data_IF_692948629878
#
_entry.id   IF_692948629878
#
_cell.length_a   1.000
_cell.length_b   1.000
_cell.length_c   1.000
_cell.angle_alpha   90.00
_cell.angle_beta   90.00
_cell.angle_gamma   90.00
#
_symmetry.space_group_name_H-M   'P 1'
#
loop_
_entity.id
_entity.type
_entity.pdbx_description
1 polymer ?
#
# COMPACT_ATOMS: atom_id res chain seq x y z
N UNK A 1 53.27 -38.71 26.89
CA UNK A 1 53.22 -37.36 26.48
C UNK A 1 52.35 -37.47 25.05
N UNK A 2 50.76 -37.09 25.86
CA UNK A 2 49.76 -36.66 25.14
C UNK A 2 49.52 -34.90 24.54
N UNK A 3 49.98 -34.64 24.36
CA UNK A 3 50.01 -33.22 23.88
C UNK A 3 50.18 -32.33 22.29
N UNK A 4 49.98 -32.70 21.53
CA UNK A 4 50.46 -32.64 20.11
C UNK A 4 49.06 -32.78 19.13
N UNK A 5 48.44 -33.38 19.63
CA UNK A 5 47.26 -33.78 18.28
C UNK A 5 45.90 -33.51 18.40
N UNK A 6 46.19 -32.11 19.53
CA UNK A 6 44.51 -31.40 19.48
C UNK A 6 44.86 -29.93 18.97
N UNK A 7 45.95 -29.62 18.76
CA UNK A 7 46.75 -27.89 17.50
C UNK A 7 46.63 -28.40 16.52
N UNK A 8 46.53 -29.34 15.53
CA UNK A 8 46.50 -29.71 14.25
C UNK A 8 45.19 -29.57 14.08
N UNK A 9 44.14 -30.13 14.56
CA UNK A 9 43.18 -30.13 14.07
C UNK A 9 42.09 -28.98 13.95
N UNK A 10 42.48 -27.86 14.64
CA UNK A 10 41.99 -26.49 14.77
C UNK A 10 42.53 -25.93 13.48
N UNK A 11 43.71 -26.09 13.28
CA UNK A 11 44.28 -24.92 11.99
C UNK A 11 44.36 -25.00 10.74
N UNK A 12 43.26 -26.28 10.53
CA UNK A 12 42.88 -26.98 9.14
C UNK A 12 41.28 -26.41 8.58
N UNK A 13 40.51 -26.10 9.72
CA UNK A 13 38.90 -24.95 9.48
C UNK A 13 39.64 -24.09 9.34
N UNK A 14 40.34 -23.32 9.21
CA UNK A 14 40.80 -22.11 8.85
C UNK A 14 41.33 -21.25 7.91
N UNK A 15 41.07 -22.60 6.38
CA UNK A 15 40.78 -22.12 5.06
C UNK A 15 39.72 -22.61 4.57
N UNK A 16 38.55 -21.48 4.60
CA UNK A 16 37.45 -21.71 4.04
C UNK A 16 37.83 -21.01 2.82
N UNK A 17 37.81 -21.94 1.56
CA UNK A 17 37.78 -21.33 0.18
C UNK A 17 36.96 -20.18 -0.21
N UNK A 18 37.46 -19.04 -0.54
CA UNK A 18 36.74 -17.53 -0.85
C UNK A 18 36.26 -18.07 -2.13
N UNK A 19 35.27 -18.79 -1.97
CA UNK A 19 33.96 -18.90 -3.06
C UNK A 19 33.85 -17.05 -3.24
N UNK A 20 34.44 -16.92 -4.54
CA UNK A 20 34.16 -15.57 -4.65
C UNK A 20 32.62 -15.42 -5.33
N UNK A 21 31.89 -14.71 -4.69
CA UNK A 21 30.15 -14.62 -4.59
C UNK A 21 30.46 -13.90 -6.04
N UNK A 22 29.99 -14.92 -7.17
CA UNK A 22 29.87 -13.58 -8.41
C UNK A 22 28.74 -13.13 -7.98
N UNK A 23 29.09 -11.83 -7.86
CA UNK A 23 27.44 -10.91 -8.24
C UNK A 23 26.76 -10.54 -9.04
N UNK A 24 26.04 -11.93 -9.09
CA UNK A 24 24.58 -11.64 -10.69
C UNK A 24 24.52 -10.05 -10.56
N UNK A 25 25.19 -9.81 -11.25
CA UNK A 25 24.84 -8.09 -12.40
C UNK A 25 23.32 -8.48 -12.02
N UNK A 26 22.64 -7.44 -11.47
CA UNK A 26 21.19 -7.51 -11.62
C UNK A 26 20.58 -7.55 -13.32
N UNK A 27 20.36 -8.63 -13.53
CA UNK A 27 19.57 -8.25 -15.01
C UNK A 27 18.85 -7.17 -15.30
N UNK A 28 19.18 -6.49 -15.84
CA UNK A 28 18.22 -5.20 -16.24
C UNK A 28 16.99 -5.34 -16.97
N UNK A 29 16.15 -5.87 -16.64
CA UNK A 29 14.63 -6.31 -16.97
C UNK A 29 14.15 -5.12 -17.99
N UNK A 30 14.80 -5.73 -19.72
CA UNK A 30 14.47 -4.57 -20.41
C UNK A 30 12.75 -5.08 -20.65
N UNK A 31 12.55 -3.58 -20.20
CA UNK A 31 10.57 -3.23 -19.98
C UNK A 31 10.44 -3.50 -21.26
N UNK A 32 10.37 -4.42 -22.35
CA UNK A 32 9.12 -4.72 -23.52
C UNK A 32 8.12 -5.14 -22.86
N UNK A 33 6.98 -3.93 -23.15
CA UNK A 33 5.25 -4.72 -23.15
C UNK A 33 5.55 -5.05 -24.79
N UNK A 34 4.70 -7.06 -24.40
CA UNK A 34 4.28 -7.64 -25.55
C UNK A 34 2.81 -7.20 -26.30
N UNK A 35 2.44 -5.80 -25.51
CA UNK A 35 1.04 -5.81 -26.17
C UNK A 35 1.95 -4.42 -26.82
N UNK A 36 1.39 -4.17 -28.16
CA UNK A 36 1.49 -2.74 -29.22
C UNK A 36 1.03 -1.51 -28.37
N UNK A 37 1.55 -0.40 -28.19
CA UNK A 37 0.28 0.81 -27.81
C UNK A 37 -0.42 1.13 -28.19
N UNK A 38 -0.93 0.41 -29.17
CA UNK A 38 -2.81 0.45 -29.66
C UNK A 38 -3.69 -0.13 -28.82
N UNK A 39 -2.99 -1.08 -28.25
CA UNK A 39 -3.79 -2.06 -27.30
C UNK A 39 -4.64 -1.29 -26.15
N UNK A 40 -6.11 -1.85 -25.54
CA UNK A 40 -6.76 -0.62 -24.66
C UNK A 40 -6.92 -1.44 -23.67
N UNK A 41 -6.71 -1.05 -22.58
CA UNK A 41 -6.90 -1.83 -21.37
C UNK A 41 -8.24 -2.06 -21.11
N UNK A 42 -8.36 -3.44 -20.59
CA UNK A 42 -9.46 -4.36 -20.61
C UNK A 42 -10.59 -3.65 -19.18
N UNK A 43 -11.49 -3.27 -19.77
CA UNK A 43 -12.70 -2.73 -18.43
C UNK A 43 -13.67 -3.50 -17.99
N UNK A 44 -13.74 -3.58 -17.06
CA UNK A 44 -14.12 -4.92 -16.21
C UNK A 44 -16.11 -4.45 -14.99
N UNK A 45 -15.88 -3.25 -15.26
CA UNK A 45 -16.77 -2.72 -14.55
C UNK A 45 -18.41 -2.94 -15.67
N UNK A 46 -18.92 -3.86 -15.21
CA UNK A 46 -20.60 -4.45 -15.57
C UNK A 46 -21.16 -3.48 -15.84
N UNK A 47 -21.61 -2.24 -14.81
CA UNK A 47 -22.71 -1.50 -14.81
C UNK A 47 -22.36 -0.27 -16.36
N UNK A 48 -21.23 -0.04 -16.86
CA UNK A 48 -21.01 0.75 -17.92
C UNK A 48 -21.73 -0.27 -19.36
N UNK A 49 -21.55 -1.30 -19.27
CA UNK A 49 -22.28 -2.02 -20.56
C UNK A 49 -23.51 -1.80 -20.20
N UNK A 50 -24.33 -1.84 -18.61
CA UNK A 50 -25.51 -2.23 -19.07
C UNK A 50 -26.31 -0.92 -19.24
N UNK A 51 -25.50 0.43 -18.79
CA UNK A 51 -26.52 1.55 -19.20
C UNK A 51 -26.75 1.40 -20.98
N UNK A 52 -28.02 1.54 -20.99
CA UNK A 52 -28.82 1.64 -22.68
C UNK A 52 -28.26 2.61 -23.37
N UNK A 53 -28.68 2.62 -24.19
CA UNK A 53 -27.80 3.72 -25.83
C UNK A 53 -28.11 5.28 -25.55
N UNK A 54 -29.69 5.46 -25.18
CA UNK A 54 -30.18 6.61 -25.17
C UNK A 54 -29.39 7.21 -23.83
N UNK A 55 -29.12 7.11 -22.90
CA UNK A 55 -28.27 7.25 -21.63
C UNK A 55 -26.81 7.73 -21.81
N UNK A 56 -26.21 7.11 -22.91
CA UNK A 56 -25.04 7.63 -22.82
C UNK A 56 -24.81 8.94 -23.44
N UNK A 57 -23.78 9.63 -23.04
CA UNK A 57 -23.01 10.70 -23.73
C UNK A 57 -23.17 10.39 -24.70
N UNK A 58 -22.59 11.69 -25.80
CA UNK A 58 -22.10 11.68 -26.87
C UNK A 58 -20.76 11.30 -27.09
N UNK A 59 -19.87 11.53 -26.05
CA UNK A 59 -18.58 11.04 -25.63
C UNK A 59 -18.03 9.41 -25.22
N UNK A 60 -19.17 9.03 -24.63
CA UNK A 60 -19.21 7.27 -24.26
C UNK A 60 -19.56 6.66 -25.23
N UNK A 61 -20.65 7.21 -26.30
CA UNK A 61 -20.78 6.32 -27.57
C UNK A 61 -19.76 6.32 -28.44
N UNK A 62 -18.63 7.28 -28.81
CA UNK A 62 -17.64 7.35 -29.14
C UNK A 62 -16.71 6.86 -28.96
N UNK A 63 -16.50 6.74 -27.49
CA UNK A 63 -15.56 5.87 -26.82
C UNK A 63 -15.66 4.49 -26.99
N UNK A 64 -16.95 3.82 -26.74
CA UNK A 64 -17.72 2.37 -27.16
C UNK A 64 -17.32 2.23 -28.59
N UNK A 65 -17.94 2.83 -29.62
CA UNK A 65 -17.29 2.77 -31.01
C UNK A 65 -16.07 2.83 -31.52
N UNK A 66 -14.87 3.53 -31.02
CA UNK A 66 -13.75 3.33 -30.46
C UNK A 66 -13.23 1.93 -30.49
N UNK A 67 -13.79 1.33 -29.10
CA UNK A 67 -13.35 0.84 -28.28
C UNK A 67 -14.23 -0.84 -29.33
N UNK A 68 -14.55 -0.83 -30.27
CA UNK A 68 -14.86 -1.87 -30.68
C UNK A 68 -14.26 -1.88 -32.00
N UNK A 69 -13.58 -0.98 -32.49
CA UNK A 69 -12.71 -1.34 -33.32
C UNK A 69 -11.29 -1.38 -32.39
N UNK A 70 -10.75 -0.73 -31.86
CA UNK A 70 -9.02 -1.42 -30.65
C UNK A 70 -9.44 -2.19 -30.27
N UNK A 71 -7.83 -3.41 -30.52
CA UNK A 71 -7.60 -4.16 -30.11
C UNK A 71 -7.57 -4.04 -28.38
N UNK A 72 -7.97 -4.96 -27.87
CA UNK A 72 -8.03 -4.86 -26.23
C UNK A 72 -6.81 -6.10 -25.55
N UNK A 73 -6.22 -5.19 -24.47
CA UNK A 73 -5.30 -6.56 -23.73
C UNK A 73 -6.60 -7.51 -23.09
N UNK A 74 -5.77 -8.97 -22.58
CA UNK A 74 -6.39 -9.53 -21.82
C UNK A 74 -6.40 -9.52 -20.34
N UNK A 75 -7.80 -9.93 -19.75
CA UNK A 75 -8.00 -9.12 -18.47
C UNK A 75 -7.00 -9.63 -17.57
N UNK A 76 -5.64 -9.47 -16.64
CA UNK A 76 -5.20 -10.11 -15.82
C UNK A 76 -6.10 -10.51 -14.64
N UNK A 77 -5.38 -11.55 -13.47
CA UNK A 77 -6.48 -13.19 -13.11
C UNK A 77 -6.70 -12.10 -12.26
N UNK A 78 -6.00 -11.20 -11.27
CA UNK A 78 -6.47 -10.63 -10.36
C UNK A 78 -7.99 -9.58 -10.74
N UNK A 79 -7.98 -9.24 -11.72
CA UNK A 79 -9.01 -8.44 -12.19
C UNK A 79 -10.36 -9.55 -12.22
N UNK A 80 -11.41 -8.72 -11.31
CA UNK A 80 -12.55 -9.76 -11.48
C UNK A 80 -13.68 -9.15 -11.56
N UNK A 81 -14.75 -9.23 -12.40
CA UNK A 81 -15.91 -8.51 -12.15
C UNK A 81 -17.22 -8.70 -11.06
N UNK A 82 -16.63 -9.58 -10.22
CA UNK A 82 -17.78 -9.37 -8.80
C UNK A 82 -17.35 -8.52 -7.61
N UNK A 83 -18.56 -8.28 -7.19
CA UNK A 83 -19.13 -6.92 -6.44
C UNK A 83 -18.32 -7.09 -5.22
N UNK A 84 -17.97 -8.26 -4.97
CA UNK A 84 -17.54 -8.40 -3.46
C UNK A 84 -15.78 -7.89 -3.75
N UNK A 85 -15.22 -7.42 -5.02
CA UNK A 85 -13.31 -7.16 -5.27
C UNK A 85 -13.65 -6.23 -5.17
N UNK A 86 -12.88 -5.14 -4.26
CA UNK A 86 -12.07 -4.36 -4.10
C UNK A 86 -11.03 -4.11 -4.79
N UNK A 87 -10.75 -3.06 -5.57
CA UNK A 87 -9.81 -2.64 -6.29
C UNK A 87 -8.10 -2.40 -4.78
N UNK A 88 -9.04 -1.62 -3.57
CA UNK A 88 -7.81 -1.14 -2.70
C UNK A 88 -7.46 -2.70 -1.85
N UNK A 89 -8.38 -3.49 -1.55
CA UNK A 89 -7.66 -4.75 -0.52
C UNK A 89 -7.38 -5.15 -1.50
N UNK A 90 -7.42 -5.45 -3.08
CA UNK A 90 -7.01 -6.62 -3.88
C UNK A 90 -5.12 -6.86 -3.63
N UNK A 91 -4.79 -7.79 -3.30
CA UNK A 91 -3.65 -8.56 -3.28
C UNK A 91 -3.08 -9.67 -4.65
N UNK A 92 -2.28 -8.64 -5.31
CA UNK A 92 -1.67 -10.34 -6.47
C UNK A 92 -1.34 -11.33 -6.30
N UNK A 93 -1.02 -12.06 -4.67
CA UNK A 93 -0.79 -13.17 -4.00
C UNK A 93 -2.71 -13.88 -3.55
N UNK A 94 -2.73 -15.10 -3.93
CA UNK A 94 -3.71 -16.02 -3.30
C UNK A 94 -4.03 -15.41 -1.64
N UNK A 95 -4.14 -13.85 -1.03
CA UNK A 95 -3.68 -13.74 -0.24
C UNK A 95 -4.80 -13.89 1.06
N UNK A 96 -4.84 -15.01 2.19
CA UNK A 96 -5.30 -15.01 3.25
C UNK A 96 -5.55 -14.02 4.18
N UNK A 97 -4.40 -13.34 3.89
CA UNK A 97 -4.05 -12.08 4.95
C UNK A 97 -4.88 -10.73 5.05
N UNK A 98 -5.46 -9.98 3.80
CA UNK A 98 -6.24 -9.19 3.92
C UNK A 98 -7.71 -9.72 4.78
N UNK A 99 -7.90 -11.29 4.14
CA UNK A 99 -9.30 -11.85 4.06
C UNK A 99 -9.45 -11.94 6.36
N UNK A 100 -8.22 -12.76 6.42
CA UNK A 100 -8.01 -13.06 7.91
C UNK A 100 -7.94 -11.30 8.88
N UNK A 101 -7.32 -10.44 8.35
CA UNK A 101 -7.52 -9.28 9.37
C UNK A 101 -9.06 -8.46 9.36
N UNK A 102 -9.73 -8.37 7.74
CA UNK A 102 -11.19 -8.05 7.70
C UNK A 102 -11.93 -9.23 9.21
N UNK A 103 -11.92 -10.22 8.77
CA UNK A 103 -12.32 -10.98 10.31
C UNK A 103 -11.91 -10.67 11.78
N UNK A 104 -10.76 -10.23 11.82
CA UNK A 104 -10.42 -9.81 12.95
C UNK A 104 -10.62 -8.18 13.40
N UNK A 105 -11.18 -7.51 12.47
CA UNK A 105 -11.49 -6.16 12.80
C UNK A 105 -13.22 -6.74 13.16
N UNK A 106 -13.55 -7.39 12.23
CA UNK A 106 -15.09 -7.58 12.46
C UNK A 106 -15.20 -8.59 13.67
N UNK A 107 -14.91 -9.54 14.18
CA UNK A 107 -14.64 -10.05 15.04
C UNK A 107 -14.02 -9.08 16.62
N UNK A 108 -13.61 -8.17 16.48
CA UNK A 108 -13.55 -7.19 17.71
C UNK A 108 -14.08 -6.34 18.07
N UNK A 109 -14.75 -5.95 16.32
CA UNK A 109 -15.90 -4.71 16.58
C UNK A 109 -16.73 -5.62 17.23
N UNK A 110 -17.81 -6.62 16.84
CA UNK A 110 -18.84 -7.44 17.30
C UNK A 110 -19.02 -7.59 19.06
N UNK A 111 -17.53 -8.05 19.78
CA UNK A 111 -17.20 -8.34 20.81
C UNK A 111 -17.50 -6.73 21.45
N UNK A 112 -16.67 -6.12 21.14
CA UNK A 112 -16.94 -4.55 21.72
C UNK A 112 -18.71 -3.79 21.72
N UNK A 113 -19.66 -4.33 20.68
CA UNK A 113 -20.74 -4.06 19.72
C UNK A 113 -21.56 -4.78 21.38
N UNK A 114 -21.11 -6.00 21.85
CA UNK A 114 -22.05 -6.36 22.37
C UNK A 114 -21.54 -6.26 23.93
N UNK A 115 -20.51 -5.87 23.99
CA UNK A 115 -20.29 -5.55 25.88
C UNK A 115 -20.58 -3.82 25.69
N UNK A 116 -21.10 -3.57 24.77
CA UNK A 116 -21.38 -1.94 25.21
C UNK A 116 -23.10 -1.42 25.37
N UNK A 117 -23.56 -0.50 26.19
CA UNK A 117 -24.65 -0.11 26.51
C UNK A 117 -25.22 0.15 25.12
N UNK A 118 -26.68 0.05 25.68
CA UNK A 118 -27.71 0.43 23.47
C UNK A 118 -27.48 1.66 23.38
N UNK A 119 -27.20 2.74 24.41
CA UNK A 119 -26.95 4.16 23.77
C UNK A 119 -25.36 4.09 22.80
N UNK A 120 -24.74 3.61 23.02
CA UNK A 120 -23.25 3.61 22.17
C UNK A 120 -23.47 2.25 21.10
N UNK A 121 -24.04 1.73 21.27
CA UNK A 121 -24.52 0.25 20.25
C UNK A 121 -24.56 0.85 18.55
N UNK A 122 -25.50 2.11 18.41
CA UNK A 122 -26.09 2.80 17.28
C UNK A 122 -24.31 3.67 16.52
N UNK A 123 -23.46 4.30 17.71
CA UNK A 123 -22.24 4.34 16.94
C UNK A 123 -21.30 4.00 16.73
N UNK A 124 -20.98 2.65 17.19
CA UNK A 124 -20.17 1.50 16.89
C UNK A 124 -20.64 0.65 15.36
N UNK A 125 -19.45 1.32 14.32
CA UNK A 125 -19.51 0.90 12.99
C UNK A 125 -18.75 -1.12 13.02
N UNK A 126 -19.21 -1.80 12.78
CA UNK A 126 -19.12 -3.40 12.64
C UNK A 126 -18.33 -3.46 11.54
N UNK A 127 -18.85 -3.03 10.00
CA UNK A 127 -18.20 -3.03 8.54
C UNK A 127 -17.15 -2.76 8.42
N UNK A 128 -16.15 -3.83 8.57
CA UNK A 128 -14.96 -3.80 8.34
C UNK A 128 -14.41 -2.63 7.12
N UNK A 129 -15.17 -2.93 5.94
CA UNK A 129 -14.71 -2.10 4.98
C UNK A 129 -14.54 -1.07 4.98
N UNK A 130 -15.61 -0.40 6.11
CA UNK A 130 -15.84 1.33 5.92
C UNK A 130 -15.13 1.73 6.77
N UNK A 131 -14.50 1.09 8.15
CA UNK A 131 -13.31 1.16 9.00
C UNK A 131 -11.98 1.35 8.28
N UNK A 132 -11.79 0.13 7.24
CA UNK A 132 -10.41 0.34 6.31
C UNK A 132 -10.46 1.61 5.68
N UNK A 133 -11.53 2.12 4.55
CA UNK A 133 -11.31 2.70 4.18
C UNK A 133 -11.18 4.10 4.84
N UNK A 134 -12.16 4.33 6.07
CA UNK A 134 -12.14 5.84 6.64
C UNK A 134 -10.79 5.70 7.29
N UNK A 135 -9.70 4.56 8.00
CA UNK A 135 -8.67 4.62 8.90
C UNK A 135 -7.62 5.25 7.77
N UNK A 136 -7.92 4.22 6.26
CA UNK A 136 -6.86 5.01 5.05
C UNK A 136 -7.18 6.27 4.33
N UNK A 137 -8.27 7.37 5.01
CA UNK A 137 -8.05 8.15 4.65
C UNK A 137 -8.04 8.79 5.88
N UNK A 138 -7.81 8.80 6.81
CA UNK A 138 -6.98 9.15 8.24
C UNK A 138 -5.91 9.26 7.71
N UNK A 139 -5.17 8.25 7.61
CA UNK A 139 -4.06 8.12 7.38
C UNK A 139 -3.43 8.59 6.55
N UNK A 140 -4.22 9.52 5.24
CA UNK A 140 -3.40 9.81 4.22
C UNK A 140 -2.87 11.32 4.69
N UNK A 141 -1.46 11.78 4.04
CA UNK A 141 -0.79 13.18 4.06
C UNK A 141 -1.23 14.09 3.21
N UNK A 142 -2.01 15.27 3.02
CA UNK A 142 -1.47 16.11 2.29
C UNK A 142 -0.95 16.88 1.43
N UNK A 143 -0.27 17.03 2.22
CA UNK A 143 1.33 17.30 1.46
C UNK A 143 2.19 16.73 2.21
N UNK A 144 3.28 16.83 1.24
CA UNK A 144 4.36 16.04 1.20
C UNK A 144 5.82 16.77 1.05
N UNK A 145 6.92 16.52 1.19
CA UNK A 145 8.53 17.34 1.41
C UNK A 145 9.31 16.53 -0.06
N UNK A 146 9.53 17.31 -0.60
CA UNK A 146 10.54 17.07 -1.95
C UNK A 146 12.02 17.39 -1.74
N UNK A 147 12.47 16.60 -1.49
CA UNK A 147 14.27 16.91 -1.66
C UNK A 147 14.44 18.50 -2.98
N UNK A 148 14.76 19.41 -2.80
CA UNK A 148 15.42 20.40 -3.96
C UNK A 148 16.94 20.76 -3.35
N UNK A 149 17.70 20.20 -4.34
CA UNK A 149 19.17 21.22 -4.33
C UNK A 149 19.21 22.19 -5.19
N UNK A 150 19.58 23.33 -4.43
CA UNK A 150 19.71 24.85 -5.11
C UNK A 150 21.22 25.25 -4.34
N UNK A 151 22.11 25.82 -5.24
CA UNK A 151 23.50 26.36 -4.10
C UNK A 151 23.98 25.77 -3.47
N UNK A 152 24.10 24.31 -4.09
CA UNK A 152 24.84 23.61 -3.26
C UNK A 152 24.48 22.88 -1.91
N UNK A 153 23.20 23.19 -1.59
CA UNK A 153 22.51 22.90 -0.11
C UNK A 153 21.01 22.21 -0.64
N UNK A 154 20.58 21.05 -0.34
CA UNK A 154 19.50 20.23 -0.39
C UNK A 154 18.72 20.97 0.74
N UNK A 155 17.20 21.77 -0.06
CA UNK A 155 16.12 21.70 0.79
C UNK A 155 15.16 20.74 0.59
N UNK A 156 14.15 20.85 2.12
CA UNK A 156 13.12 20.00 1.92
C UNK A 156 11.74 21.03 1.86
N UNK A 157 10.96 21.25 0.38
CA UNK A 157 10.19 21.73 -0.06
C UNK A 157 8.80 21.37 -0.12
N UNK A 158 8.24 22.14 0.74
CA UNK A 158 6.58 21.11 0.59
C UNK A 158 5.67 20.91 -0.69
N UNK A 159 5.06 20.08 -0.99
CA UNK A 159 4.49 19.69 -2.38
C UNK A 159 3.50 19.47 -2.02
N UNK A 160 2.17 20.10 -2.56
CA UNK A 160 0.84 19.38 -2.96
C UNK A 160 1.18 17.57 -3.36
N UNK A 161 0.34 16.70 -2.31
CA UNK A 161 0.35 15.28 -3.04
C UNK A 161 -0.37 14.96 -4.58
N UNK A 162 -0.09 14.04 -5.15
CA UNK A 162 -1.46 13.65 -5.73
C UNK A 162 -2.19 12.39 -5.28
N UNK A 163 -3.65 11.79 -5.29
CA UNK A 163 -3.76 11.03 -4.75
C UNK A 163 -3.47 9.74 -4.76
N UNK A 164 -3.41 9.26 -5.76
CA UNK A 164 -2.48 8.08 -5.81
C UNK A 164 -0.95 7.85 -4.91
N UNK A 165 -0.47 8.99 -4.63
CA UNK A 165 0.81 9.10 -3.75
C UNK A 165 0.27 9.09 -2.23
N UNK A 166 -0.55 9.63 -2.03
CA UNK A 166 -1.34 10.21 -0.69
C UNK A 166 -1.71 8.20 -0.18
N UNK A 167 -2.43 7.78 -1.51
CA UNK A 167 -2.79 6.14 -0.63
C UNK A 167 -1.50 5.94 -0.87
N UNK A 168 -0.74 5.42 -1.52
CA UNK A 168 -0.06 4.96 -1.36
C UNK A 168 1.37 5.31 -0.16
N UNK A 169 1.50 6.03 -0.01
CA UNK A 169 2.00 6.44 1.52
C UNK A 169 1.17 6.44 2.99
N UNK A 170 0.14 6.08 2.83
CA UNK A 170 -0.45 5.64 4.07
C UNK A 170 -0.86 3.98 3.90
N UNK A 171 -0.71 3.42 3.17
CA UNK A 171 -0.57 1.88 2.65
C UNK A 171 1.34 1.36 3.48
N UNK A 172 1.52 2.76 2.70
CA UNK A 172 3.12 1.82 2.82
C UNK A 172 3.60 2.16 4.60
N UNK A 173 3.04 3.00 5.26
CA UNK A 173 3.33 3.59 6.66
C UNK A 173 2.92 2.22 7.39
N UNK A 174 1.44 2.25 7.18
CA UNK A 174 0.50 1.27 7.74
C UNK A 174 1.38 -0.77 7.33
N UNK A 175 1.44 -0.58 6.45
CA UNK A 175 2.61 -1.74 6.46
C UNK A 175 4.37 -1.59 7.03
N UNK A 176 4.71 -1.10 6.77
CA UNK A 176 6.45 -0.51 7.80
C UNK A 176 5.46 -0.58 9.39
N UNK A 177 5.01 0.03 9.73
CA UNK A 177 5.00 0.08 11.09
C UNK A 177 4.39 -1.39 11.58
N UNK A 178 3.20 -2.12 11.15
CA UNK A 178 3.17 -3.44 11.51
C UNK A 178 4.21 -4.48 11.57
N UNK A 179 5.23 -4.07 10.30
CA UNK A 179 6.05 -5.37 10.63
C UNK A 179 7.37 -4.74 10.88
N UNK A 180 7.68 -3.09 11.89
CA UNK A 180 8.60 -3.38 12.24
C UNK A 180 8.14 -3.23 14.04
N UNK A 181 7.14 -2.76 14.28
CA UNK A 181 7.04 -2.11 15.43
C UNK A 181 5.77 -3.39 16.43
N UNK A 182 6.41 -4.66 15.45
CA UNK A 182 5.51 -6.02 15.86
C UNK A 182 6.04 -6.85 17.13
N UNK A 183 5.42 -7.40 18.24
CA UNK A 183 5.84 -8.42 19.01
C UNK A 183 6.08 -9.66 18.24
N UNK A 184 7.11 -10.19 18.53
CA UNK A 184 7.61 -11.53 17.55
C UNK A 184 6.22 -13.06 17.84
N UNK A 185 5.64 -12.69 19.11
CA UNK A 185 4.70 -13.39 19.07
C UNK A 185 3.49 -13.22 18.64
N UNK A 186 2.81 -11.88 18.04
CA UNK A 186 1.78 -11.25 17.42
C UNK A 186 1.49 -11.64 16.37
N UNK A 187 0.18 -11.94 15.80
CA UNK A 187 0.50 -12.11 14.54
C UNK A 187 0.57 -11.39 13.71
N UNK A 188 0.51 -11.13 12.61
CA UNK A 188 0.11 -9.92 11.48
C UNK A 188 -1.11 -9.51 11.27
N UNK A 189 -2.22 -10.24 11.44
CA UNK A 189 -3.46 -9.69 11.17
C UNK A 189 -4.29 -9.25 12.47
N UNK A 190 -3.54 -9.18 13.61
CA UNK A 190 -3.65 -9.04 14.52
C UNK A 190 -3.44 -7.51 15.09
N UNK A 191 -2.25 -7.50 14.87
CA UNK A 191 -1.11 -6.25 14.66
C UNK A 191 -2.08 -5.25 13.83
N UNK A 192 -2.14 -5.47 12.41
CA UNK A 192 -3.16 -4.64 11.85
C UNK A 192 -4.25 -4.49 11.50
N UNK A 193 -5.05 -5.23 12.60
CA UNK A 193 -6.64 -4.77 12.93
C UNK A 193 -6.35 -3.74 14.03
N UNK A 194 -5.61 -3.81 14.57
CA UNK A 194 -5.17 -3.17 16.09
C UNK A 194 -5.08 -1.60 15.52
N UNK A 195 -3.82 -1.38 14.60
CA UNK A 195 -3.53 -0.17 13.69
C UNK A 195 -4.27 0.26 13.10
N UNK A 196 -5.36 -0.36 12.28
CA UNK A 196 -6.17 0.67 11.67
C UNK A 196 -7.43 0.92 12.33
N UNK A 197 -8.01 0.25 13.56
CA UNK A 197 -8.86 0.52 14.56
C UNK A 197 -8.53 2.00 15.13
N UNK A 198 -6.93 1.93 15.63
CA UNK A 198 -6.70 2.98 15.73
C UNK A 198 -6.53 4.60 15.01
N UNK A 199 -6.44 4.19 14.03
CA UNK A 199 -6.47 4.85 12.87
C UNK A 199 -7.44 5.45 12.37
N UNK A 200 -8.57 4.80 12.92
CA UNK A 200 -10.07 5.24 12.67
C UNK A 200 -10.62 6.07 13.61
N UNK A 201 -10.02 5.81 14.46
CA UNK A 201 -10.03 6.74 15.55
C UNK A 201 -9.35 8.05 15.49
N UNK A 202 -8.45 8.09 14.56
CA UNK A 202 -7.50 9.83 14.46
C UNK A 202 -6.22 9.21 15.58
N UNK A 203 -6.55 8.00 15.92
CA UNK A 203 -5.05 7.63 17.21
C UNK A 203 -4.26 6.95 16.62
N UNK A 204 -2.62 6.75 17.41
CA UNK A 204 -1.90 5.43 16.76
C UNK A 204 -0.84 6.06 16.43
N UNK A 205 0.22 5.21 16.22
CA UNK A 205 1.92 6.39 15.50
C UNK A 205 1.92 6.24 14.29
N UNK A 206 0.65 5.51 13.12
CA UNK A 206 0.62 6.19 11.85
C UNK A 206 0.12 7.91 12.13
N UNK A 207 -0.80 7.98 12.68
CA UNK A 207 -1.23 9.43 12.48
C UNK A 207 -0.61 10.38 12.82
N UNK A 208 0.66 9.75 14.44
CA UNK A 208 1.75 10.67 14.77
C UNK A 208 2.51 11.05 13.48
N UNK A 209 3.14 10.16 13.11
CA UNK A 209 4.01 10.07 11.67
C UNK A 209 3.15 10.68 10.62
N UNK A 210 2.16 11.05 10.31
CA UNK A 210 1.20 12.32 9.20
C UNK A 210 1.61 13.64 9.92
N UNK A 211 1.20 13.65 11.55
CA UNK A 211 0.93 14.87 12.02
C UNK A 211 2.69 15.66 12.20
N UNK A 212 3.58 14.55 12.04
CA UNK A 212 4.88 15.02 11.85
C UNK A 212 5.45 15.62 10.80
N UNK A 213 5.14 14.59 9.67
CA UNK A 213 5.42 15.35 8.38
C UNK A 213 4.41 16.63 7.86
N UNK A 214 3.32 16.83 8.37
CA UNK A 214 2.68 18.49 8.58
C UNK A 214 3.23 19.00 8.88
N UNK A 215 3.91 19.08 10.57
CA UNK A 215 4.50 20.01 11.41
C UNK A 215 5.87 20.56 10.33
N UNK A 216 6.60 19.24 9.87
CA UNK A 216 7.88 19.25 8.81
C UNK A 216 7.74 20.52 7.54
N UNK A 217 6.70 20.03 7.06
CA UNK A 217 6.19 20.75 6.18
C UNK A 217 5.81 22.47 5.88
N UNK A 218 4.88 22.69 7.60
CA UNK A 218 4.87 24.16 7.78
C UNK A 218 5.89 24.87 7.94
N UNK A 219 6.83 24.42 8.94
CA UNK A 219 7.97 25.13 9.42
C UNK A 219 8.92 25.29 7.82
N UNK A 220 8.85 24.54 6.42
CA UNK A 220 9.64 24.73 5.82
C UNK A 220 8.57 25.49 4.50
N UNK A 221 7.73 26.40 5.17
CA UNK A 221 6.30 26.34 3.86
C UNK A 221 8.05 28.06 3.13
N UNK A 222 8.59 28.55 3.96
CA UNK A 222 9.16 29.64 2.91
C UNK A 222 10.06 29.08 1.31
N UNK A 223 10.07 28.01 1.63
CA UNK A 223 10.86 27.30 0.74
C UNK A 223 9.70 26.71 0.27
N UNK A 224 8.77 26.62 -0.45
CA UNK A 224 7.40 27.00 -1.10
C UNK A 224 8.09 27.32 -2.76
N UNK A 225 8.42 28.57 -2.64
CA UNK A 225 8.79 29.38 -4.00
C UNK A 225 10.40 28.62 -4.61
N UNK A 226 10.81 27.60 -3.80
CA UNK A 226 11.93 26.76 -4.66
C UNK A 226 11.15 26.08 -6.17
N UNK A 227 9.97 26.02 -6.11
CA UNK A 227 9.23 24.97 -6.69
C UNK A 227 8.55 25.35 -8.04
N UNK A 228 9.45 25.08 -9.24
CA UNK A 228 9.40 25.16 -10.10
C UNK A 228 8.27 24.31 -11.32
N UNK A 229 7.52 23.82 -11.09
CA UNK A 229 6.08 23.24 -12.34
C UNK A 229 4.77 24.27 -11.05
#
# INVERSE_FOLDING_TARGET
GHGLAVFWARAWLRRGLAWGSVRQTPLTQVRWSRYDPSYVEPEVNKELYRKPWEELTEEEKEKLELKAVQPIKAAPPSLSTSVFSDPMIRSETASSLPLLQLEAIKRKQLEKYHKAPEDEKETIECNPYVIFHQALKNCQPIIGLSSITKGGKTYQVPVPLKDNRKRFLAMKWLITECRENKNRRMLMPEKLSQELLQAFNNEGPIIKKKHVLHKMAEANRAYAHFRWW
#
